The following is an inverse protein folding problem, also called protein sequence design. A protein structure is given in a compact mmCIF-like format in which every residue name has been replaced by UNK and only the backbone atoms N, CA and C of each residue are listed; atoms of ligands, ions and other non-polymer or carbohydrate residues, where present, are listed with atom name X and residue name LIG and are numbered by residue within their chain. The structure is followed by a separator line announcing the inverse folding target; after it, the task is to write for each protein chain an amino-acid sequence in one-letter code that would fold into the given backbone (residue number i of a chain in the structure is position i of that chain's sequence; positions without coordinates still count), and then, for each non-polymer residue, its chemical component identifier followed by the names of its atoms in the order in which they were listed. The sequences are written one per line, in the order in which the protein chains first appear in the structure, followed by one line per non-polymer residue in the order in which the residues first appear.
data_IF_042545511455
#
_entry.id   IF_042545511455
#
_cell.length_a   1.000
_cell.length_b   1.000
_cell.length_c   1.000
_cell.angle_alpha   90.00
_cell.angle_beta   90.00
_cell.angle_gamma   90.00
#
_symmetry.space_group_name_H-M   'P 1'
#
loop_
_entity.id
_entity.type
_entity.pdbx_description
1 polymer ?
#
# COMPACT_ATOMS: atom_id res chain seq x y z
N UNK A 1 31.92 23.59 -35.70
CA UNK A 1 32.11 24.03 -34.43
C UNK A 1 32.26 23.01 -33.67
N UNK A 2 33.77 22.86 -33.36
CA UNK A 2 34.02 21.53 -32.86
C UNK A 2 33.35 21.60 -31.45
N UNK A 3 33.10 20.73 -30.45
CA UNK A 3 32.63 19.76 -29.45
C UNK A 3 33.64 19.35 -29.36
N UNK A 4 34.67 20.39 -28.16
CA UNK A 4 35.90 20.21 -27.37
C UNK A 4 35.14 18.78 -26.45
N UNK A 5 35.09 17.67 -26.39
CA UNK A 5 35.06 16.70 -25.36
C UNK A 5 35.51 17.01 -23.61
N UNK A 6 35.06 17.07 -23.02
CA UNK A 6 35.95 17.10 -21.53
C UNK A 6 35.88 16.19 -20.56
N UNK A 7 37.25 16.10 -21.20
CA UNK A 7 38.13 15.02 -19.91
C UNK A 7 37.79 15.27 -18.35
N UNK A 8 36.90 13.89 -18.24
CA UNK A 8 36.73 14.10 -16.78
C UNK A 8 37.89 13.75 -16.04
N UNK A 9 38.19 14.09 -15.04
CA UNK A 9 39.47 14.24 -14.42
C UNK A 9 38.63 12.31 -13.35
N UNK A 10 40.00 11.29 -13.18
CA UNK A 10 39.66 10.03 -12.47
C UNK A 10 39.17 10.20 -11.15
N UNK A 11 39.94 11.41 -10.32
CA UNK A 11 39.37 12.36 -9.20
C UNK A 11 37.76 12.14 -8.84
N UNK A 12 37.27 13.13 -10.45
CA UNK A 12 36.20 13.10 -10.40
C UNK A 12 35.38 12.13 -10.58
N UNK A 13 35.56 10.88 -11.15
CA UNK A 13 34.66 10.02 -11.64
C UNK A 13 34.82 9.27 -10.10
N UNK A 14 35.88 9.30 -9.23
CA UNK A 14 35.64 8.63 -7.86
C UNK A 14 34.48 8.88 -6.98
N UNK A 15 34.99 10.56 -7.02
CA UNK A 15 33.64 11.49 -6.52
C UNK A 15 32.78 11.05 -6.46
N UNK A 16 32.12 10.66 -7.51
CA UNK A 16 30.67 10.50 -8.72
C UNK A 16 30.64 8.88 -7.73
N UNK A 17 31.69 7.83 -8.08
CA UNK A 17 31.46 6.51 -7.43
C UNK A 17 31.07 6.60 -5.88
N UNK A 18 31.16 7.60 -4.97
CA UNK A 18 31.04 7.65 -3.68
C UNK A 18 29.56 8.09 -3.72
N UNK A 19 29.75 9.38 -3.92
CA UNK A 19 28.22 9.98 -3.26
C UNK A 19 27.29 8.88 -4.16
N UNK A 20 27.40 8.03 -5.38
CA UNK A 20 26.10 7.11 -5.71
C UNK A 20 25.93 6.15 -4.56
N UNK A 21 27.33 5.33 -4.25
CA UNK A 21 26.77 4.38 -2.96
C UNK A 21 26.29 5.20 -2.06
N UNK A 22 26.56 6.12 -1.23
CA UNK A 22 25.97 7.13 -0.64
C UNK A 22 24.24 6.96 -0.67
N UNK A 23 23.98 7.18 -1.72
CA UNK A 23 22.48 7.37 -2.19
C UNK A 23 21.98 6.31 -1.75
N UNK A 24 22.33 5.46 -2.57
CA UNK A 24 22.26 4.09 -2.27
C UNK A 24 21.61 3.01 -0.73
N UNK A 25 23.01 3.82 0.25
CA UNK A 25 22.81 3.49 1.47
C UNK A 25 21.74 4.29 2.09
N UNK A 26 21.60 5.70 1.50
CA UNK A 26 20.47 6.40 2.38
C UNK A 26 18.98 5.80 1.85
N UNK A 27 18.89 5.68 0.26
CA UNK A 27 17.65 4.62 -0.04
C UNK A 27 17.57 3.59 1.13
N UNK A 28 18.32 2.63 1.31
CA UNK A 28 18.06 1.43 2.08
C UNK A 28 17.52 1.44 3.36
N UNK A 29 18.62 2.98 3.76
CA UNK A 29 18.43 3.15 4.92
C UNK A 29 16.62 3.70 5.43
N UNK A 30 16.32 3.71 4.24
CA UNK A 30 15.02 4.53 4.57
C UNK A 30 14.65 6.11 4.59
N UNK A 31 15.95 7.06 4.18
CA UNK A 31 15.78 8.44 4.68
C UNK A 31 15.60 8.57 3.10
N UNK A 32 15.99 8.42 2.00
CA UNK A 32 15.48 8.72 0.98
C UNK A 32 14.33 7.92 0.20
N UNK A 33 13.24 8.10 0.22
CA UNK A 33 12.13 7.43 0.12
C UNK A 33 11.87 7.19 -1.00
N UNK A 34 12.05 5.27 -1.48
CA UNK A 34 12.17 4.54 -2.38
C UNK A 34 10.43 3.83 -2.51
N UNK A 35 9.76 4.06 -3.94
CA UNK A 35 8.91 2.81 -3.93
C UNK A 35 9.05 1.71 -4.92
N UNK A 36 8.79 0.79 -4.14
CA UNK A 36 9.41 -0.66 -4.38
C UNK A 36 7.51 -1.36 -4.57
N UNK A 37 7.84 -1.77 -5.95
CA UNK A 37 6.49 -2.49 -6.29
C UNK A 37 6.54 -3.87 -6.66
N UNK A 38 5.98 -4.64 -5.78
CA UNK A 38 6.22 -5.68 -5.63
C UNK A 38 4.41 -6.67 -6.16
N UNK A 39 5.29 -7.82 -6.86
CA UNK A 39 3.90 -8.80 -7.67
C UNK A 39 4.59 -10.12 -7.09
N UNK A 40 3.12 -10.64 -6.68
CA UNK A 40 3.79 -12.58 -5.87
C UNK A 40 2.02 -13.04 -6.86
N UNK A 41 2.89 -14.21 -7.23
CA UNK A 41 1.58 -15.12 -7.70
C UNK A 41 1.70 -16.06 -6.79
N UNK A 42 0.59 -16.77 -6.20
CA UNK A 42 0.92 -17.58 -5.62
C UNK A 42 1.56 -17.95 -4.15
N UNK A 43 1.22 -18.46 -3.42
CA UNK A 43 1.81 -18.22 -1.99
C UNK A 43 1.03 -17.52 -1.01
N UNK A 44 2.03 -17.34 0.02
CA UNK A 44 2.05 -16.35 1.40
C UNK A 44 2.48 -15.08 1.21
N UNK A 45 2.41 -13.93 1.45
CA UNK A 45 2.95 -12.44 2.03
C UNK A 45 2.36 -12.31 3.61
N UNK A 46 3.64 -12.23 4.43
CA UNK A 46 3.40 -11.30 5.79
C UNK A 46 4.03 -10.54 5.47
N UNK A 47 2.59 -9.35 5.76
CA UNK A 47 2.55 -8.25 5.89
C UNK A 47 2.08 -7.38 7.04
N UNK A 48 2.61 -6.27 7.54
CA UNK A 48 2.05 -5.47 8.23
C UNK A 48 1.80 -4.04 7.72
N UNK A 49 0.76 -3.62 7.79
CA UNK A 49 0.47 -2.55 7.03
C UNK A 49 -0.35 -1.59 7.98
N UNK A 50 0.34 -0.25 7.86
CA UNK A 50 -0.21 0.49 8.86
C UNK A 50 -1.51 1.70 8.03
N UNK A 51 -1.51 1.55 7.37
CA UNK A 51 -2.87 2.69 6.28
C UNK A 51 -3.96 1.39 5.51
N UNK A 52 -3.68 1.17 4.57
CA UNK A 52 -4.91 0.52 3.63
C UNK A 52 -4.44 -0.30 2.70
N UNK A 53 -5.32 -1.70 2.50
CA UNK A 53 -5.14 -2.45 1.58
C UNK A 53 -6.43 -2.26 0.79
N UNK A 54 -5.96 -1.94 -0.78
CA UNK A 54 -7.12 -2.30 -1.54
C UNK A 54 -7.38 -3.70 -2.61
N UNK A 55 -8.41 -4.19 -2.21
CA UNK A 55 -8.28 -5.39 -3.12
C UNK A 55 -9.71 -5.62 -4.09
N UNK A 56 -9.33 -5.93 -5.14
CA UNK A 56 -9.93 -6.38 -6.48
C UNK A 56 -10.48 -7.65 -6.34
N UNK A 57 -11.74 -7.99 -6.08
CA UNK A 57 -12.16 -9.30 -5.65
C UNK A 57 -13.26 -9.89 -4.61
N UNK A 58 -12.56 -10.78 -3.94
CA UNK A 58 -12.82 -11.22 -1.98
C UNK A 58 -11.72 -11.50 -1.60
N UNK A 59 -11.67 -11.32 -0.64
CA UNK A 59 -10.74 -11.34 0.81
C UNK A 59 -11.00 -12.85 1.37
N UNK A 60 -11.02 -13.63 1.79
CA UNK A 60 -10.93 -14.62 2.81
C UNK A 60 -10.29 -14.93 3.91
N UNK A 61 -11.06 -14.56 5.27
CA UNK A 61 -10.45 -14.12 6.52
C UNK A 61 -10.72 -15.09 6.95
N UNK A 62 -9.91 -16.14 7.59
CA UNK A 62 -9.15 -17.00 8.94
C UNK A 62 -9.03 -17.04 10.09
N UNK A 63 -10.08 -16.19 10.79
CA UNK A 63 -9.78 -15.35 12.17
C UNK A 63 -10.85 -14.62 12.57
N UNK A 64 -10.48 -13.62 12.88
CA UNK A 64 -11.23 -12.40 13.44
C UNK A 64 -11.21 -10.94 12.67
N UNK A 65 -12.22 -10.58 12.21
CA UNK A 65 -11.72 -8.94 11.79
C UNK A 65 -12.71 -7.93 13.13
N UNK A 66 -12.10 -7.03 13.50
CA UNK A 66 -12.22 -6.11 13.85
C UNK A 66 -12.59 -4.87 13.14
N UNK A 67 -13.66 -4.04 13.36
CA UNK A 67 -13.90 -2.79 12.62
C UNK A 67 -14.24 -1.99 13.60
N UNK A 68 -13.24 -0.55 13.58
CA UNK A 68 -13.94 0.34 14.65
C UNK A 68 -14.57 1.83 13.92
N UNK A 69 -15.94 1.22 13.05
CA UNK A 69 -16.10 1.95 12.37
C UNK A 69 -18.02 2.11 12.63
N UNK A 70 -18.49 3.02 12.31
CA UNK A 70 -20.16 3.64 12.53
C UNK A 70 -20.53 2.22 10.98
N UNK A 71 -20.95 0.95 11.42
CA UNK A 71 -21.35 -0.01 10.55
C UNK A 71 -23.03 1.04 10.24
N UNK A 72 -23.88 1.38 9.38
CA UNK A 72 -25.46 1.71 9.30
C UNK A 72 -25.62 0.44 8.41
N UNK A 73 -26.96 -0.14 9.21
CA UNK A 73 -27.43 -1.26 8.42
C UNK A 73 -29.35 -0.08 7.97
N UNK A 74 -29.88 -0.64 7.48
CA UNK A 74 -30.89 -0.09 6.82
C UNK A 74 -31.84 -1.20 6.89
N UNK A 75 -33.08 -1.38 7.88
CA UNK A 75 -34.26 -2.43 7.64
C UNK A 75 -34.72 -2.64 6.75
N UNK A 76 -34.89 -1.72 5.11
CA UNK A 76 -35.04 -2.23 4.06
C UNK A 76 -34.32 -3.03 2.99
N UNK A 77 -33.00 -2.61 3.48
CA UNK A 77 -31.75 -3.60 3.03
C UNK A 77 -32.06 -4.67 3.11
N UNK A 78 -32.15 -5.24 4.97
CA UNK A 78 -32.35 -6.98 5.47
C UNK A 78 -33.24 -7.35 5.14
N UNK A 79 -34.54 -6.43 4.78
CA UNK A 79 -35.80 -7.38 5.06
C UNK A 79 -36.43 -7.87 3.13
N UNK A 80 -35.65 -6.78 2.31
CA UNK A 80 -36.19 -7.04 0.85
C UNK A 80 -37.30 -6.30 0.58
N UNK A 81 -37.39 -6.05 -0.82
CA UNK A 81 -38.53 -5.27 -1.15
C UNK A 81 -39.67 -5.71 -0.58
N UNK A 82 -39.95 -7.01 -0.24
CA UNK A 82 -41.78 -7.64 -0.01
C UNK A 82 -41.10 -8.14 1.39
N UNK A 83 -40.19 -7.36 2.17
CA UNK A 83 -40.34 -7.67 3.99
C UNK A 83 -41.14 -7.02 4.94
N UNK A 84 -42.32 -7.27 5.18
CA UNK A 84 -43.56 -6.78 6.35
C UNK A 84 -42.86 -6.01 7.61
N UNK A 85 -42.82 -5.15 7.95
CA UNK A 85 -42.36 -4.20 8.67
C UNK A 85 -43.29 -4.28 9.77
N UNK A 86 -43.19 -5.23 10.99
CA UNK A 86 -43.80 -5.65 12.38
C UNK A 86 -43.22 -4.64 13.39
N UNK A 87 -44.44 -4.14 14.00
CA UNK A 87 -44.12 -2.89 14.60
C UNK A 87 -44.99 -3.62 16.14
N UNK A 88 -44.69 -3.97 17.11
CA UNK A 88 -45.06 -4.48 18.50
C UNK A 88 -45.11 -3.30 19.35
N UNK A 89 -46.34 -3.14 19.82
CA UNK A 89 -46.90 -2.28 20.82
C UNK A 89 -46.90 -2.99 21.96
N UNK A 90 -46.14 -2.91 23.28
CA UNK A 90 -46.64 -2.99 24.38
C UNK A 90 -47.18 -1.84 24.79
N UNK A 91 -48.44 -1.95 25.20
CA UNK A 91 -49.01 -0.92 26.14
C UNK A 91 -48.86 -0.86 27.78
#
# INVERSE_FOLDING_TARGET
METKSKNISLKAILIAIGLGIWVMVLQNAGVIPTKQNVYVKGGYINADIDRTVDVRGSVDVSGSVDVDNTVSVSIDEVLGRNGQKYYYNNN
#
